data_IF_715939306369
#
_entry.id   IF_715939306369
#
_cell.length_a   1.000
_cell.length_b   1.000
_cell.length_c   1.000
_cell.angle_alpha   90.00
_cell.angle_beta   90.00
_cell.angle_gamma   90.00
#
_symmetry.space_group_name_H-M   'P 1'
#
loop_
_entity.id
_entity.type
_entity.pdbx_description
1 polymer ?
#
# COMPACT_ATOMS: atom_id res chain seq x y z
N UNK A 1 -42.91 17.43 33.43
CA UNK A 1 -43.10 16.73 32.50
C UNK A 1 -42.63 16.76 31.12
N UNK A 2 -42.17 16.84 30.72
CA UNK A 2 -41.37 17.19 28.85
C UNK A 2 -40.96 16.01 28.44
N UNK A 3 -41.26 15.24 27.31
CA UNK A 3 -40.97 14.27 26.89
C UNK A 3 -39.78 14.29 26.37
N UNK A 4 -38.87 13.42 26.17
CA UNK A 4 -37.57 13.46 25.36
C UNK A 4 -38.09 12.03 24.53
N UNK A 5 -37.87 12.66 23.00
CA UNK A 5 -38.06 11.96 21.98
C UNK A 5 -36.88 11.09 21.64
N UNK A 6 -36.38 9.75 21.78
CA UNK A 6 -34.66 9.13 21.26
C UNK A 6 -34.79 8.81 20.12
N UNK A 7 -35.07 9.49 19.38
CA UNK A 7 -34.55 9.41 17.68
C UNK A 7 -34.18 10.81 16.93
N UNK A 8 -33.07 11.31 17.64
CA UNK A 8 -31.97 11.95 17.12
C UNK A 8 -31.08 11.34 17.48
N UNK A 9 -29.96 11.10 16.19
CA UNK A 9 -28.49 11.24 16.87
C UNK A 9 -27.73 12.26 16.79
N UNK A 10 -26.80 12.28 18.06
CA UNK A 10 -26.34 13.09 18.84
C UNK A 10 -25.50 14.53 17.47
N UNK A 11 -25.67 15.65 17.06
CA UNK A 11 -25.72 16.39 16.54
C UNK A 11 -23.99 16.66 17.22
N UNK A 12 -23.28 16.22 16.08
CA UNK A 12 -21.51 16.77 16.28
C UNK A 12 -21.52 18.29 16.78
N UNK A 13 -21.07 18.70 17.82
CA UNK A 13 -20.65 19.85 18.07
C UNK A 13 -19.61 20.73 17.29
N UNK A 14 -19.96 22.05 16.72
CA UNK A 14 -18.77 22.74 16.24
C UNK A 14 -17.84 23.08 16.60
N UNK A 15 -16.49 21.88 16.25
CA UNK A 15 -15.20 21.48 17.22
C UNK A 15 -14.33 23.26 17.09
N UNK A 16 -14.13 23.47 18.42
CA UNK A 16 -13.34 24.70 18.79
C UNK A 16 -12.06 24.69 18.22
N UNK A 17 -11.36 24.15 17.23
CA UNK A 17 -9.99 24.35 16.95
C UNK A 17 -9.10 24.09 17.21
N UNK A 18 -8.91 22.50 17.67
CA UNK A 18 -8.49 21.97 18.99
C UNK A 18 -8.10 20.43 18.34
N UNK A 19 -6.82 20.34 17.67
CA UNK A 19 -6.78 18.62 16.56
C UNK A 19 -7.07 17.94 18.46
N UNK A 20 -8.19 16.94 17.94
CA UNK A 20 -8.44 15.70 18.92
C UNK A 20 -6.91 15.07 18.82
N UNK A 21 -6.56 14.61 20.14
CA UNK A 21 -5.23 13.68 20.10
C UNK A 21 -5.34 12.66 20.23
N UNK A 22 -6.30 11.99 19.77
CA UNK A 22 -7.24 10.48 19.47
C UNK A 22 -7.21 10.45 17.83
N UNK A 23 -7.19 11.55 17.19
CA UNK A 23 -7.05 11.82 15.59
C UNK A 23 -5.98 11.57 15.42
N UNK A 24 -5.32 10.04 14.37
CA UNK A 24 -4.30 9.80 13.68
C UNK A 24 -4.49 10.52 12.75
N UNK A 25 -2.90 11.85 12.26
CA UNK A 25 -2.85 12.52 11.42
C UNK A 25 -3.15 11.46 10.10
N UNK A 26 -4.15 12.57 9.69
CA UNK A 26 -5.13 12.81 8.37
C UNK A 26 -3.80 12.78 7.51
N UNK A 27 -2.72 12.01 7.17
CA UNK A 27 -1.77 12.05 6.20
C UNK A 27 -2.61 11.52 5.21
N UNK A 28 -3.86 12.13 4.28
CA UNK A 28 -3.90 11.79 2.86
C UNK A 28 -2.26 10.49 2.18
N UNK A 29 -2.44 9.54 2.06
CA UNK A 29 -1.19 9.13 1.52
C UNK A 29 -1.11 9.74 0.37
N UNK A 30 0.47 10.15 0.39
CA UNK A 30 1.25 10.97 -0.72
C UNK A 30 0.54 10.16 -2.30
N UNK A 31 0.20 10.99 -3.26
CA UNK A 31 -0.81 10.75 -4.64
C UNK A 31 0.69 10.30 -5.01
N UNK A 32 1.07 8.98 -4.75
CA UNK A 32 1.76 8.10 -5.68
C UNK A 32 1.21 7.48 -6.62
N UNK A 33 2.25 8.23 -7.98
CA UNK A 33 1.40 7.52 -9.02
C UNK A 33 0.91 5.85 -9.68
N UNK A 34 -0.15 5.56 -8.63
CA UNK A 34 -0.15 4.37 -8.25
C UNK A 34 -0.35 3.44 -9.76
N UNK A 35 -0.41 3.88 -10.62
CA UNK A 35 -0.07 3.37 -12.19
C UNK A 35 1.32 2.92 -12.16
N UNK A 36 2.34 3.78 -11.83
CA UNK A 36 3.43 3.49 -11.68
C UNK A 36 4.06 2.53 -11.36
N UNK A 37 3.41 2.52 -9.68
CA UNK A 37 4.10 1.44 -9.11
C UNK A 37 3.63 0.08 -8.96
N UNK A 38 2.20 -0.06 -9.76
CA UNK A 38 1.79 -1.39 -9.97
C UNK A 38 2.41 -2.06 -11.38
N UNK A 39 3.04 -1.36 -12.50
CA UNK A 39 3.93 -1.37 -13.23
C UNK A 39 5.10 -1.60 -12.98
N UNK A 40 5.61 -0.97 -12.23
CA UNK A 40 6.94 -1.02 -11.63
C UNK A 40 6.59 -3.06 -10.92
N UNK A 41 5.87 -3.21 -9.89
CA UNK A 41 5.79 -4.70 -9.33
C UNK A 41 5.13 -5.29 -10.77
N UNK A 42 4.79 -5.39 -11.43
CA UNK A 42 4.39 -6.15 -12.59
C UNK A 42 5.68 -6.52 -13.51
N UNK A 43 6.60 -5.51 -13.82
CA UNK A 43 8.06 -5.90 -14.00
C UNK A 43 8.73 -6.15 -13.37
N UNK A 44 8.80 -6.53 -12.19
CA UNK A 44 9.42 -6.87 -11.37
C UNK A 44 9.34 -8.48 -11.22
N UNK A 45 8.15 -8.56 -11.17
CA UNK A 45 7.25 -10.01 -11.22
C UNK A 45 7.92 -10.42 -12.43
N UNK A 46 7.94 -10.00 -13.60
CA UNK A 46 8.53 -10.19 -14.61
C UNK A 46 9.91 -10.71 -15.22
N UNK A 47 10.72 -9.94 -14.03
CA UNK A 47 11.81 -9.78 -14.07
C UNK A 47 12.32 -10.94 -12.92
N UNK A 48 11.66 -11.01 -11.97
CA UNK A 48 11.55 -12.38 -11.07
C UNK A 48 11.86 -13.87 -11.54
N UNK A 49 10.76 -13.93 -12.67
CA UNK A 49 10.08 -15.23 -13.11
C UNK A 49 12.04 -15.87 -13.99
N UNK A 50 12.40 -14.71 -14.59
CA UNK A 50 13.81 -15.01 -15.45
C UNK A 50 14.75 -15.65 -14.19
N UNK A 51 14.82 -16.68 -15.04
CA UNK A 51 16.49 -17.43 -14.02
C UNK A 51 17.91 -16.34 -14.21
N UNK A 52 17.86 -15.50 -15.01
CA UNK A 52 18.95 -14.45 -14.83
C UNK A 52 18.48 -13.33 -14.03
N UNK A 53 19.35 -13.24 -12.61
CA UNK A 53 19.13 -12.11 -11.94
C UNK A 53 20.05 -10.99 -12.18
N UNK A 54 20.22 -10.61 -13.30
CA UNK A 54 20.84 -9.41 -14.25
C UNK A 54 19.66 -8.18 -14.36
N UNK A 55 18.56 -8.65 -13.78
CA UNK A 55 17.50 -7.32 -14.58
C UNK A 55 18.10 -6.13 -13.06
N UNK A 56 18.62 -5.77 -12.71
CA UNK A 56 18.77 -4.89 -11.56
C UNK A 56 17.40 -3.91 -11.90
N UNK A 57 16.83 -3.29 -10.46
CA UNK A 57 15.87 -2.65 -10.37
C UNK A 57 16.23 -0.91 -10.75
N UNK A 58 15.04 -0.65 -12.19
CA UNK A 58 15.42 0.38 -13.19
C UNK A 58 15.28 1.70 -12.15
N UNK A 59 14.27 1.72 -11.40
CA UNK A 59 13.87 2.63 -10.21
C UNK A 59 14.87 3.29 -9.78
N UNK A 60 14.47 4.65 -9.08
CA UNK A 60 15.63 5.18 -7.85
C UNK A 60 15.58 4.89 -6.83
N UNK A 61 16.47 3.97 -5.97
CA UNK A 61 16.62 3.77 -4.77
C UNK A 61 15.67 4.67 -3.48
N UNK A 62 15.19 3.94 -2.89
CA UNK A 62 13.89 4.70 -2.22
C UNK A 62 12.31 5.10 -2.46
N UNK A 63 12.58 4.89 -3.79
CA UNK A 63 11.47 5.18 -4.50
C UNK A 63 10.10 4.18 -4.71
N UNK A 64 9.11 4.67 -4.19
CA UNK A 64 7.37 3.68 -4.27
C UNK A 64 7.75 2.41 -5.25
N UNK A 65 7.87 2.83 -6.22
CA UNK A 65 8.03 2.23 -7.65
C UNK A 65 9.47 1.12 -7.84
N UNK A 66 10.55 1.50 -6.91
CA UNK A 66 11.66 0.51 -6.54
C UNK A 66 11.19 -0.85 -5.97
N UNK A 67 10.31 -0.53 -5.01
CA UNK A 67 9.47 -0.96 -3.62
C UNK A 67 9.19 -1.36 -4.48
N UNK A 68 8.48 -1.69 -5.11
CA UNK A 68 6.94 -2.48 -6.00
C UNK A 68 7.66 -2.86 -6.69
N UNK A 69 8.90 -2.81 -7.61
CA UNK A 69 9.55 -3.90 -8.20
C UNK A 69 10.43 -4.91 -7.28
N UNK A 70 10.81 -4.47 -6.52
CA UNK A 70 11.48 -5.69 -5.57
C UNK A 70 10.75 -6.61 -4.62
N UNK A 71 9.43 -6.27 -4.74
CA UNK A 71 7.87 -7.28 -4.25
C UNK A 71 7.75 -8.23 -5.11
N UNK A 72 7.56 -7.28 -6.08
CA UNK A 72 7.11 -8.30 -7.00
C UNK A 72 8.23 -9.38 -7.58
N UNK A 73 8.86 -8.72 -7.83
CA UNK A 73 10.13 -10.12 -8.02
C UNK A 73 10.57 -10.91 -7.00
N UNK A 74 10.18 -10.84 -5.82
CA UNK A 74 10.55 -11.59 -4.42
C UNK A 74 9.35 -12.75 -5.00
N UNK A 75 7.90 -12.47 -5.38
CA UNK A 75 7.09 -13.45 -5.05
C UNK A 75 7.09 -13.85 -6.32
N UNK A 76 7.66 -13.45 -7.33
CA UNK A 76 8.10 -14.04 -8.94
C UNK A 76 8.79 -15.21 -8.13
N UNK A 77 9.80 -15.21 -7.47
CA UNK A 77 10.88 -16.09 -7.28
C UNK A 77 10.49 -17.13 -6.43
N UNK A 78 10.03 -16.58 -5.10
CA UNK A 78 9.09 -17.49 -4.66
C UNK A 78 7.86 -18.35 -4.81
N UNK A 79 7.52 -18.24 -6.51
CA UNK A 79 6.38 -18.91 -7.09
C UNK A 79 7.35 -19.95 -7.67
N UNK A 80 8.01 -19.21 -8.45
CA UNK A 80 9.31 -20.57 -9.09
C UNK A 80 9.34 -21.34 -7.99
N UNK A 81 10.03 -21.24 -6.96
CA UNK A 81 10.69 -21.70 -6.10
C UNK A 81 9.52 -23.06 -4.96
N UNK A 82 8.13 -22.70 -4.85
CA UNK A 82 7.70 -23.54 -4.95
C UNK A 82 6.74 -24.42 -5.88
N UNK A 83 7.01 -24.53 -7.21
CA UNK A 83 6.64 -25.24 -8.09
C UNK A 83 8.10 -26.67 -8.26
N UNK A 84 9.05 -26.52 -7.60
CA UNK A 84 9.98 -27.33 -6.86
C UNK A 84 9.26 -28.53 -6.22
N UNK A 85 8.82 -29.87 -6.25
CA UNK A 85 8.63 -30.82 -5.59
C UNK A 85 9.27 -30.79 -4.40
N UNK A 86 8.82 -31.21 -3.25
CA UNK A 86 9.62 -31.41 -2.06
C UNK A 86 10.30 -32.75 -2.22
N UNK A 87 11.47 -32.89 -3.01
CA UNK A 87 12.16 -34.15 -2.64
C UNK A 87 12.30 -34.90 -1.56
#
# INVERSE_FOLDING_TARGET
MAKHDPTLPPIPAPETGLPNPLQPPSVEPPKIARDDDSIAYARGFEAGKREAATDKNPYPEDSSSAKAFDHGYLDAQKVRSNDKPPG
#
